data_IF_331693924281
#
_entry.id   IF_331693924281
#
_cell.length_a   1.000
_cell.length_b   1.000
_cell.length_c   1.000
_cell.angle_alpha   90.00
_cell.angle_beta   90.00
_cell.angle_gamma   90.00
#
_symmetry.space_group_name_H-M   'P 1'
#
loop_
_entity.id
_entity.type
_entity.pdbx_description
1 polymer ?
#
# COMPACT_ATOMS: atom_id res chain seq x y z
N UNK A 1 -4.15 -8.31 -17.94
CA UNK A 1 -4.14 -9.34 -16.88
C UNK A 1 -3.40 -9.22 -15.55
N UNK A 2 -2.34 -8.66 -15.64
CA UNK A 2 -1.44 -8.71 -14.36
C UNK A 2 -2.12 -7.88 -13.34
N UNK A 3 -2.98 -7.17 -13.36
CA UNK A 3 -3.57 -6.46 -12.02
C UNK A 3 -5.00 -7.09 -11.35
N UNK A 4 -5.49 -7.95 -12.83
CA UNK A 4 -6.49 -9.03 -12.52
C UNK A 4 -6.00 -10.38 -11.61
N UNK A 5 -5.25 -10.53 -11.90
CA UNK A 5 -4.60 -11.92 -11.35
C UNK A 5 -4.01 -11.06 -9.84
N UNK A 6 -3.32 -10.04 -9.60
CA UNK A 6 -3.21 -9.27 -8.18
C UNK A 6 -4.24 -9.19 -7.46
N UNK A 7 -6.14 -9.42 -7.86
CA UNK A 7 -7.01 -9.27 -7.07
C UNK A 7 -7.12 -11.26 -6.39
N UNK A 8 -6.66 -11.61 -6.85
CA UNK A 8 -6.49 -13.00 -6.41
C UNK A 8 -5.39 -13.05 -5.19
N UNK A 9 -4.36 -12.49 -5.59
CA UNK A 9 -3.41 -12.80 -4.50
C UNK A 9 -4.00 -12.39 -3.17
N UNK A 10 -4.13 -11.01 -3.48
CA UNK A 10 -4.88 -9.78 -2.01
C UNK A 10 -6.27 -10.76 -1.61
N UNK A 11 -6.99 -11.80 -2.26
CA UNK A 11 -7.92 -12.36 -1.65
C UNK A 11 -7.72 -13.51 -0.39
N UNK A 12 -6.56 -14.28 -1.09
CA UNK A 12 -6.04 -15.35 -0.48
C UNK A 12 -5.14 -14.53 0.87
N UNK A 13 -4.64 -13.60 0.70
CA UNK A 13 -3.69 -12.79 1.83
C UNK A 13 -4.73 -12.53 3.16
N UNK A 14 -6.11 -11.91 2.50
CA UNK A 14 -7.29 -11.66 3.53
C UNK A 14 -7.83 -12.43 4.13
N UNK A 15 -7.95 -13.67 3.79
CA UNK A 15 -8.09 -14.89 4.78
C UNK A 15 -6.95 -15.14 6.26
N UNK A 16 -5.66 -15.14 5.90
CA UNK A 16 -4.77 -14.80 6.49
C UNK A 16 -4.71 -13.99 7.88
N UNK A 17 -4.99 -12.51 7.23
CA UNK A 17 -5.33 -11.26 8.17
C UNK A 17 -6.63 -11.26 8.78
N UNK A 18 -7.76 -12.70 8.62
CA UNK A 18 -8.95 -12.40 9.38
C UNK A 18 -8.67 -13.85 10.38
N UNK A 19 -8.54 -14.78 9.92
CA UNK A 19 -8.03 -16.03 10.26
C UNK A 19 -7.56 -15.88 11.85
N UNK A 20 -5.92 -15.65 12.03
CA UNK A 20 -5.12 -15.23 12.40
C UNK A 20 -5.43 -14.35 13.57
N UNK A 21 -5.74 -13.33 13.46
CA UNK A 21 -6.04 -12.23 14.62
C UNK A 21 -7.72 -12.47 15.13
N UNK A 22 -8.27 -13.82 14.67
CA UNK A 22 -9.01 -14.03 15.53
C UNK A 22 -9.30 -15.38 16.28
N UNK A 23 -8.28 -16.47 15.98
CA UNK A 23 -7.58 -17.23 16.55
C UNK A 23 -6.50 -16.89 17.68
N UNK A 24 -6.08 -15.46 17.18
CA UNK A 24 -4.99 -14.93 18.61
C UNK A 24 -6.08 -14.78 19.73
N UNK A 25 -7.40 -13.73 19.46
CA UNK A 25 -7.85 -13.71 20.45
C UNK A 25 -8.87 -14.39 21.13
N UNK A 26 -9.18 -15.39 19.97
CA UNK A 26 -9.71 -16.48 21.31
C UNK A 26 -8.64 -17.25 22.09
N UNK A 27 -7.27 -17.81 21.66
CA UNK A 27 -6.45 -17.84 22.64
C UNK A 27 -6.09 -16.81 24.17
N UNK A 28 -6.13 -15.82 23.36
CA UNK A 28 -5.99 -14.71 24.55
C UNK A 28 -7.15 -14.57 25.36
N UNK A 29 -8.54 -15.24 25.00
CA UNK A 29 -9.30 -14.33 25.92
C UNK A 29 -10.30 -15.69 25.98
N UNK A 30 -10.25 -16.39 25.72
CA UNK A 30 -10.90 -17.95 25.79
C UNK A 30 -10.64 -18.45 27.14
N UNK A 31 -11.67 -18.60 28.17
CA UNK A 31 -11.03 -19.29 29.44
C UNK A 31 -10.33 -20.64 29.35
N UNK A 32 -10.69 -21.89 28.67
CA UNK A 32 -10.17 -23.07 28.05
C UNK A 32 -8.72 -22.75 27.49
N UNK A 33 -8.23 -21.80 27.30
CA UNK A 33 -6.88 -21.11 27.00
C UNK A 33 -5.91 -20.42 28.18
N UNK A 34 -6.80 -19.84 28.91
CA UNK A 34 -5.90 -18.81 30.05
C UNK A 34 -4.64 -19.24 30.72
N UNK A 35 -4.24 -20.88 30.89
CA UNK A 35 -3.30 -21.43 31.36
C UNK A 35 -2.28 -21.12 30.66
N UNK A 36 -2.13 -21.19 29.18
CA UNK A 36 -0.86 -20.65 28.49
C UNK A 36 -0.95 -19.76 28.07
N UNK A 37 -1.94 -19.01 28.01
CA UNK A 37 -1.82 -17.75 27.38
C UNK A 37 -1.51 -16.47 28.30
N UNK A 38 -1.63 -17.09 29.88
CA UNK A 38 -1.54 -16.23 31.53
C UNK A 38 0.18 -15.28 30.72
N UNK A 39 1.02 -16.25 30.53
CA UNK A 39 2.56 -15.64 30.43
C UNK A 39 2.58 -14.93 29.33
N UNK A 40 2.12 -15.23 28.36
CA UNK A 40 2.11 -14.15 27.01
C UNK A 40 1.21 -12.97 27.55
N UNK A 41 0.48 -12.88 28.33
CA UNK A 41 -0.57 -11.54 28.41
C UNK A 41 0.44 -10.43 29.21
N UNK A 42 1.15 -11.29 30.49
CA UNK A 42 2.22 -10.33 31.09
C UNK A 42 3.31 -10.09 29.81
N UNK A 43 3.79 -10.90 29.09
CA UNK A 43 5.07 -10.34 28.01
C UNK A 43 4.52 -8.93 27.60
N UNK A 44 3.08 -9.11 27.16
CA UNK A 44 2.22 -8.37 25.87
C UNK A 44 2.28 -6.82 26.92
N UNK A 45 1.65 -7.03 27.96
CA UNK A 45 2.01 -5.79 29.23
C UNK A 45 3.26 -5.53 29.31
N UNK A 46 4.34 -5.65 29.43
CA UNK A 46 5.46 -5.55 29.47
C UNK A 46 6.34 -4.73 28.36
N UNK A 47 5.74 -4.71 27.05
CA UNK A 47 5.96 -4.25 26.14
C UNK A 47 5.35 -2.72 26.65
N UNK A 48 6.95 -1.37 26.20
CA UNK A 48 6.94 -0.37 26.83
C UNK A 48 5.70 0.74 26.06
N UNK A 49 5.65 0.43 24.79
CA UNK A 49 4.14 1.28 24.17
C UNK A 49 3.12 0.26 23.67
N UNK A 50 1.87 1.02 23.89
CA UNK A 50 0.65 0.44 23.70
C UNK A 50 0.65 -0.62 21.85
N UNK A 51 1.09 0.81 21.51
CA UNK A 51 1.29 0.26 19.77
C UNK A 51 2.13 -0.99 19.72
N UNK A 52 3.17 -0.79 20.45
CA UNK A 52 4.45 -2.27 20.71
C UNK A 52 3.50 -3.54 21.39
N UNK A 53 2.68 -3.47 22.07
CA UNK A 53 1.32 -4.00 22.97
C UNK A 53 0.76 -4.61 21.90
N UNK A 54 0.48 -3.88 20.76
CA UNK A 54 -0.46 -4.73 19.94
C UNK A 54 -0.19 -5.65 19.03
N UNK A 55 1.15 -4.99 18.48
CA UNK A 55 2.14 -5.71 17.16
C UNK A 55 2.63 -6.76 17.95
N UNK A 56 2.83 -6.95 18.98
CA UNK A 56 3.18 -8.68 19.90
C UNK A 56 2.09 -9.00 19.79
N UNK A 57 1.24 -9.64 20.01
CA UNK A 57 0.38 -10.19 20.25
C UNK A 57 -0.35 -11.28 19.14
N UNK A 58 0.26 -11.13 17.81
CA UNK A 58 0.00 -12.29 16.99
C UNK A 58 1.63 -13.11 16.97
N UNK A 59 2.89 -12.25 16.73
CA UNK A 59 3.87 -12.82 16.86
C UNK A 59 3.96 -13.68 17.98
N UNK A 60 3.30 -13.18 19.19
CA UNK A 60 4.27 -14.24 20.60
C UNK A 60 3.37 -15.38 20.57
N UNK A 61 1.72 -15.14 20.25
CA UNK A 61 0.50 -15.87 20.29
C UNK A 61 0.71 -16.85 19.27
N UNK A 62 1.41 -16.61 18.28
CA UNK A 62 1.71 -17.92 16.84
C UNK A 62 2.67 -18.88 17.28
N UNK A 63 3.85 -18.37 18.43
CA UNK A 63 5.11 -19.02 19.17
C UNK A 63 4.61 -19.75 19.78
N UNK A 64 3.49 -20.26 20.73
CA UNK A 64 2.89 -21.02 21.45
C UNK A 64 1.73 -21.47 20.85
N UNK A 65 1.04 -21.14 19.88
CA UNK A 65 -0.13 -21.89 19.38
C UNK A 65 0.59 -22.86 17.95
N UNK A 66 1.70 -22.84 17.69
CA UNK A 66 2.21 -23.41 16.42
C UNK A 66 2.69 -24.52 16.65
N UNK A 67 2.50 -25.98 16.50
CA UNK A 67 3.76 -26.63 16.78
C UNK A 67 5.14 -26.73 16.14
N UNK A 68 6.10 -27.07 16.68
CA UNK A 68 7.41 -27.25 15.94
C UNK A 68 7.37 -27.95 14.37
N UNK A 69 8.16 -27.19 13.27
CA UNK A 69 8.05 -27.74 11.89
C UNK A 69 6.88 -26.40 11.32
N UNK A 70 5.86 -26.39 11.79
CA UNK A 70 4.58 -25.81 11.43
C UNK A 70 4.98 -23.81 11.79
N UNK A 71 5.71 -23.88 12.69
CA UNK A 71 6.40 -22.21 13.64
C UNK A 71 7.19 -22.23 12.70
N UNK A 72 8.19 -22.90 12.14
CA UNK A 72 8.87 -22.96 11.33
C UNK A 72 9.02 -22.59 9.99
N UNK A 73 7.91 -23.30 9.46
CA UNK A 73 7.61 -22.65 7.93
C UNK A 73 7.01 -21.60 8.16
N UNK A 74 6.02 -20.75 9.27
CA UNK A 74 5.69 -19.50 9.50
C UNK A 74 6.50 -18.52 9.35
N UNK A 75 7.65 -18.77 10.02
CA UNK A 75 8.85 -18.02 9.77
C UNK A 75 9.93 -17.88 8.36
N UNK A 76 9.71 -19.21 8.02
CA UNK A 76 10.42 -18.76 6.84
C UNK A 76 9.94 -18.23 5.43
N UNK A 77 8.03 -18.47 5.76
CA UNK A 77 7.44 -17.50 4.82
C UNK A 77 7.38 -16.14 5.47
N UNK A 78 7.46 -15.48 6.43
CA UNK A 78 7.45 -14.48 6.89
C UNK A 78 8.61 -13.63 6.59
N UNK A 79 10.32 -14.26 6.35
CA UNK A 79 11.36 -13.67 6.33
C UNK A 79 11.25 -13.56 4.60
N UNK A 80 10.92 -15.03 4.23
CA UNK A 80 10.47 -14.61 2.44
C UNK A 80 9.99 -13.55 1.93
N UNK A 81 8.60 -13.18 2.89
CA UNK A 81 7.80 -11.85 2.38
C UNK A 81 8.47 -10.67 2.75
N UNK A 82 9.58 -10.76 4.32
CA UNK A 82 10.39 -9.25 4.27
C UNK A 82 11.44 -8.89 3.43
N UNK A 83 12.06 -9.98 2.71
CA UNK A 83 12.98 -10.21 1.83
C UNK A 83 12.76 -9.67 0.30
N UNK A 84 11.11 -9.89 0.01
CA UNK A 84 10.60 -9.58 -1.60
C UNK A 84 10.45 -8.66 -1.47
N UNK A 85 10.19 -7.84 -0.07
CA UNK A 85 9.43 -6.46 -0.03
C UNK A 85 10.96 -5.59 -0.11
N UNK A 86 11.66 -5.45 0.79
CA UNK A 86 12.65 -5.10 1.23
C UNK A 86 13.31 -5.09 -0.13
N UNK A 87 14.18 -5.99 -0.41
CA UNK A 87 14.40 -5.99 -2.11
C UNK A 87 14.25 -4.93 -2.89
N UNK A 88 12.77 -5.01 -2.91
CA UNK A 88 11.83 -4.13 -3.96
C UNK A 88 12.01 -2.57 -3.65
N UNK A 89 12.40 -2.48 -1.98
CA UNK A 89 12.42 -0.74 -1.94
C UNK A 89 13.52 -0.67 -2.42
N UNK A 90 14.41 -1.46 -1.57
CA UNK A 90 16.01 -0.63 -1.57
C UNK A 90 16.18 -0.23 -2.96
N UNK A 91 15.80 -1.48 -3.72
CA UNK A 91 16.32 -1.67 -5.65
C UNK A 91 15.55 0.13 -5.79
N UNK A 92 14.21 0.31 -5.59
CA UNK A 92 13.37 1.57 -6.28
C UNK A 92 14.08 2.67 -5.34
N UNK A 93 14.24 2.67 -3.85
CA UNK A 93 14.99 3.97 -3.79
C UNK A 93 16.53 4.36 -4.11
N UNK A 94 17.16 3.27 -4.45
CA UNK A 94 18.49 3.24 -5.04
C UNK A 94 18.42 3.66 -6.28
N UNK A 95 17.41 3.09 -7.63
CA UNK A 95 17.38 3.48 -8.55
C UNK A 95 16.67 5.15 -8.57
N UNK A 96 15.89 5.29 -7.71
CA UNK A 96 15.25 6.83 -8.01
C UNK A 96 16.39 7.80 -7.66
N UNK A 97 17.22 7.13 -6.98
CA UNK A 97 18.59 8.32 -6.15
C UNK A 97 19.52 8.69 -7.44
N UNK A 98 19.89 7.25 -7.99
CA UNK A 98 20.60 7.31 -8.92
C UNK A 98 20.11 7.97 -10.59
N UNK A 99 18.93 7.63 -10.60
CA UNK A 99 18.43 8.14 -11.81
C UNK A 99 18.01 9.59 -12.15
N UNK A 100 16.97 10.32 -10.72
CA UNK A 100 16.47 10.97 -10.75
C UNK A 100 17.63 12.46 -10.44
N UNK A 101 18.24 11.44 -9.46
CA UNK A 101 18.98 13.18 -8.62
C UNK A 101 20.78 12.72 -9.06
N UNK A 102 21.48 11.87 -9.53
CA UNK A 102 22.51 11.48 -9.48
C UNK A 102 22.98 12.41 -11.31
N UNK A 103 22.35 11.12 -11.81
CA UNK A 103 22.59 11.56 -13.42
C UNK A 103 22.18 13.01 -13.83
N UNK A 104 20.93 13.64 -13.64
CA UNK A 104 20.34 14.74 -13.76
C UNK A 104 21.24 15.36 -13.70
N UNK A 105 21.77 15.95 -12.28
CA UNK A 105 23.12 16.98 -12.01
C UNK A 105 24.29 16.70 -12.49
N UNK A 106 24.21 15.41 -12.67
CA UNK A 106 26.14 15.00 -13.71
C UNK A 106 25.76 15.47 -15.10
N UNK A 107 26.78 16.56 -15.30
CA UNK A 107 27.12 16.97 -16.52
C UNK A 107 27.57 16.26 -17.35
N UNK A 108 28.63 15.30 -17.02
CA UNK A 108 28.80 13.86 -17.78
C UNK A 108 28.36 12.45 -17.87
N UNK A 109 28.06 11.89 -19.08
CA UNK A 109 27.46 10.67 -18.81
C UNK A 109 28.48 9.71 -18.52
N UNK A 110 27.92 8.69 -17.88
CA UNK A 110 27.99 7.87 -16.39
C UNK A 110 28.49 6.47 -17.43
N UNK A 111 30.06 6.01 -17.22
CA UNK A 111 30.03 4.51 -17.93
C UNK A 111 28.68 3.61 -17.29
N UNK A 112 28.41 2.81 -18.23
CA UNK A 112 27.73 1.72 -17.54
C UNK A 112 28.05 0.71 -16.11
N UNK A 113 29.21 0.63 -16.45
CA UNK A 113 29.76 -0.03 -14.96
C UNK A 113 29.72 0.98 -13.68
N UNK A 114 30.15 2.32 -13.93
CA UNK A 114 30.10 3.17 -12.73
C UNK A 114 28.76 3.07 -12.65
N UNK A 115 27.72 3.07 -12.93
CA UNK A 115 25.75 3.51 -13.14
C UNK A 115 25.54 2.17 -12.39
N UNK A 116 26.42 0.83 -12.26
CA UNK A 116 25.85 -0.24 -11.57
C UNK A 116 26.59 -0.25 -10.70
N UNK A 117 27.63 0.40 -10.72
CA UNK A 117 28.62 0.44 -8.92
C UNK A 117 28.10 1.54 -8.40
N UNK A 118 27.70 2.44 -8.45
CA UNK A 118 26.90 3.63 -7.91
C UNK A 118 25.75 3.24 -7.49
N UNK A 119 25.16 2.24 -8.29
CA UNK A 119 23.24 1.65 -7.98
C UNK A 119 23.78 0.52 -6.42
N UNK A 120 24.72 -0.41 -6.64
CA UNK A 120 24.83 -0.77 -5.63
C UNK A 120 25.70 -0.01 -4.75
N UNK A 121 26.10 0.53 -4.48
CA UNK A 121 26.41 1.51 -2.95
C UNK A 121 25.47 2.32 -2.63
N UNK A 122 24.64 2.83 -3.91
CA UNK A 122 23.46 3.54 -2.91
C UNK A 122 22.60 2.30 -2.22
N UNK A 123 22.09 1.22 -2.94
CA UNK A 123 21.18 0.61 -2.21
C UNK A 123 22.03 0.07 -0.49
N UNK A 124 23.37 -0.28 -0.66
CA UNK A 124 24.31 -0.30 0.34
C UNK A 124 23.66 0.94 1.49
N UNK A 125 23.81 1.81 0.98
CA UNK A 125 23.57 3.10 1.80
C UNK A 125 22.47 3.14 2.18
N UNK A 126 21.29 2.50 1.81
CA UNK A 126 20.09 2.76 1.98
C UNK A 126 19.92 1.66 3.03
N UNK A 127 20.36 0.82 3.00
CA UNK A 127 20.10 -0.62 3.76
C UNK A 127 20.75 -0.19 5.04
N UNK A 128 22.07 -0.15 5.33
CA UNK A 128 22.76 1.01 6.84
C UNK A 128 22.13 1.88 7.20
N UNK A 129 21.20 2.67 6.42
CA UNK A 129 20.60 3.95 7.02
C UNK A 129 19.49 2.92 7.68
N UNK A 130 18.69 2.42 6.82
CA UNK A 130 17.34 1.49 7.35
C UNK A 130 17.58 0.89 9.08
N UNK A 131 18.73 0.00 8.75
CA UNK A 131 19.27 -0.73 10.16
C UNK A 131 19.89 -0.01 11.13
N UNK A 132 20.63 1.24 10.82
CA UNK A 132 20.81 2.07 12.17
C UNK A 132 19.29 2.81 12.89
N UNK A 133 18.89 3.38 11.41
CA UNK A 133 17.25 3.91 12.07
C UNK A 133 16.43 2.95 12.70
N UNK A 134 16.39 1.46 12.43
CA UNK A 134 15.86 0.27 13.05
C UNK A 134 16.05 0.24 14.68
N UNK A 135 17.35 0.70 14.84
CA UNK A 135 17.76 0.56 16.09
C UNK A 135 17.93 1.39 16.84
N UNK A 136 17.89 2.41 16.75
CA UNK A 136 17.37 3.60 17.22
C UNK A 136 15.16 3.90 18.19
N UNK A 137 15.14 3.69 16.61
CA UNK A 137 13.56 3.90 16.45
C UNK A 137 12.18 3.10 17.21
N UNK A 138 12.01 3.23 18.42
CA UNK A 138 10.65 2.87 18.94
C UNK A 138 9.36 3.35 18.63
N UNK A 139 8.91 2.47 18.19
CA UNK A 139 7.40 2.77 17.57
C UNK A 139 6.11 3.33 18.78
N UNK A 140 5.90 4.59 18.09
CA UNK A 140 4.82 5.29 19.20
C UNK A 140 3.31 5.54 19.61
N UNK A 141 3.46 5.13 17.66
CA UNK A 141 2.05 4.04 17.11
C UNK A 141 2.33 3.31 16.13
N UNK A 142 1.05 2.85 16.09
CA UNK A 142 0.80 1.60 15.53
C UNK A 142 1.35 1.54 13.70
N UNK A 143 1.97 0.46 13.34
CA UNK A 143 2.73 0.44 12.35
C UNK A 143 2.31 0.60 11.06
N UNK A 144 1.20 0.48 10.95
CA UNK A 144 0.06 0.83 10.14
C UNK A 144 -0.29 2.17 9.59
N UNK A 145 -0.12 2.85 11.19
CA UNK A 145 -0.17 4.05 10.77
C UNK A 145 0.71 4.98 10.71
N UNK A 146 2.14 4.62 11.28
CA UNK A 146 3.25 5.31 10.97
C UNK A 146 3.26 5.01 9.25
N UNK A 147 3.32 3.95 8.62
CA UNK A 147 3.17 3.44 7.33
C UNK A 147 2.02 4.49 6.53
N UNK A 148 0.97 4.32 6.83
CA UNK A 148 0.46 5.49 6.17
C UNK A 148 0.81 6.96 6.29
N UNK A 149 1.03 7.86 7.12
CA UNK A 149 1.43 8.77 7.23
C UNK A 149 2.86 9.02 7.10
N UNK A 150 4.33 8.24 6.51
CA UNK A 150 4.77 8.20 6.02
C UNK A 150 4.95 8.24 4.56
N UNK A 151 4.00 6.94 3.77
CA UNK A 151 3.80 7.25 2.48
C UNK A 151 3.05 8.15 2.29
N UNK A 152 2.34 9.26 2.95
CA UNK A 152 1.46 10.05 2.39
C UNK A 152 2.80 11.20 2.06
N UNK A 153 3.80 11.58 2.86
CA UNK A 153 4.60 12.31 2.47
C UNK A 153 4.97 12.73 1.19
N UNK A 154 5.28 11.40 0.00
CA UNK A 154 5.05 11.51 -1.18
C UNK A 154 3.52 11.39 -2.03
N UNK A 155 3.17 10.60 -1.54
CA UNK A 155 1.28 10.19 -2.25
C UNK A 155 0.60 11.36 -2.01
N UNK A 156 0.35 12.70 -0.88
CA UNK A 156 -0.57 13.68 -1.19
C UNK A 156 0.42 14.52 -2.14
N UNK A 157 0.99 14.65 -2.45
CA UNK A 157 1.55 15.79 -3.10
C UNK A 157 2.10 15.30 -4.69
N UNK A 158 2.87 14.16 -5.40
CA UNK A 158 2.64 13.21 -6.36
C UNK A 158 1.23 12.82 -6.42
N UNK A 159 0.26 12.56 -5.75
CA UNK A 159 -0.93 12.03 -6.22
C UNK A 159 -1.47 13.41 -7.14
N UNK A 160 -1.68 14.66 -6.09
CA UNK A 160 -2.22 15.74 -6.95
C UNK A 160 -1.40 16.26 -8.11
N UNK A 161 -0.61 16.09 -8.07
CA UNK A 161 0.32 16.09 -9.57
C UNK A 161 0.11 15.01 -10.95
N UNK A 162 0.05 14.07 -10.60
CA UNK A 162 -0.14 12.70 -11.53
C UNK A 162 -2.06 13.13 -12.29
N UNK A 163 -2.81 13.05 -10.89
CA UNK A 163 -3.77 13.55 -11.14
C UNK A 163 -4.43 14.48 -11.66
N UNK A 164 -3.87 16.01 -11.68
CA UNK A 164 -3.56 17.29 -11.87
C UNK A 164 -3.61 16.84 -13.65
N UNK A 165 -2.18 16.59 -13.80
CA UNK A 165 -1.36 16.80 -15.46
C UNK A 165 -1.97 15.53 -16.30
N UNK A 166 -2.37 14.49 -15.82
CA UNK A 166 -2.91 13.53 -16.79
C UNK A 166 -4.64 13.66 -16.80
N UNK A 167 -5.21 14.39 -15.88
CA UNK A 167 -6.73 14.38 -16.34
C UNK A 167 -7.14 15.80 -16.29
N UNK A 168 -6.56 16.96 -16.52
CA UNK A 168 -6.86 18.31 -16.30
C UNK A 168 -5.76 18.98 -17.62
N UNK A 169 -6.25 19.77 -17.92
CA UNK A 169 -5.67 20.80 -19.25
C UNK A 169 -5.28 22.01 -18.80
N UNK A 170 -5.16 22.12 -17.25
CA UNK A 170 -5.07 23.52 -16.63
C UNK A 170 -3.92 23.48 -15.26
N UNK A 171 -3.53 22.37 -15.54
CA UNK A 171 -2.35 21.96 -14.34
C UNK A 171 -1.26 22.78 -14.44
N UNK A 172 -0.50 23.75 -13.57
CA UNK A 172 0.75 24.27 -14.03
C UNK A 172 1.91 23.49 -13.49
N UNK A 173 3.26 23.93 -13.94
CA UNK A 173 4.26 23.57 -13.06
C UNK A 173 4.62 24.10 -11.28
N UNK A 174 3.60 25.39 -11.21
CA UNK A 174 3.61 25.89 -9.87
C UNK A 174 2.63 25.34 -9.15
N UNK A 175 1.58 24.93 -9.66
CA UNK A 175 0.40 24.22 -8.99
C UNK A 175 0.81 22.75 -8.66
N UNK A 176 1.61 22.34 -9.32
CA UNK A 176 2.44 20.81 -8.42
C UNK A 176 3.43 20.99 -7.76
N UNK A 177 4.43 22.09 -7.84
CA UNK A 177 5.49 22.48 -6.49
C UNK A 177 4.40 22.84 -5.60
N UNK A 178 3.62 23.38 -5.24
CA UNK A 178 2.90 24.06 -4.40
C UNK A 178 2.29 23.46 -3.64
N UNK A 179 1.15 22.39 -4.03
CA UNK A 179 0.42 20.95 -3.77
C UNK A 179 1.62 19.76 -2.65
N UNK A 180 2.79 19.44 -3.84
CA UNK A 180 4.33 19.11 -3.20
C UNK A 180 4.48 19.64 -1.94
N UNK A 181 4.68 20.19 -2.14
CA UNK A 181 5.70 21.63 -0.51
C UNK A 181 4.31 21.88 0.34
N UNK A 182 3.34 21.51 0.27
CA UNK A 182 2.14 21.69 1.44
C UNK A 182 1.87 20.32 1.77
N UNK A 183 1.98 19.51 1.17
CA UNK A 183 1.43 17.91 1.51
C UNK A 183 2.59 17.23 2.33
N UNK A 184 3.65 17.54 1.78
CA UNK A 184 5.60 16.93 2.33
C UNK A 184 4.91 17.88 3.67
N UNK A 185 5.20 18.98 3.93
CA UNK A 185 5.55 19.89 5.02
C UNK A 185 4.52 19.03 6.18
N UNK A 186 3.21 19.26 5.88
CA UNK A 186 2.19 18.78 6.66
C UNK A 186 2.26 17.38 7.00
N UNK A 187 2.92 16.36 6.18
CA UNK A 187 2.80 14.73 6.69
C UNK A 187 4.26 15.38 7.79
N UNK A 188 5.60 15.79 7.22
CA UNK A 188 6.61 16.01 7.53
C UNK A 188 6.35 16.41 9.25
N UNK A 189 5.30 17.96 9.50
CA UNK A 189 5.28 18.06 10.67
C UNK A 189 4.38 17.22 11.70
N UNK A 190 3.30 16.14 10.74
CA UNK A 190 2.72 15.29 12.00
C UNK A 190 3.60 14.16 12.12
N UNK A 191 4.53 13.83 11.29
CA UNK A 191 5.30 12.37 11.70
C UNK A 191 6.26 13.19 13.14
N UNK A 192 6.77 14.57 13.02
CA UNK A 192 7.47 14.75 13.68
C UNK A 192 6.94 15.37 15.48
N UNK A 193 5.46 16.04 15.16
CA UNK A 193 4.96 15.89 16.47
C UNK A 193 4.13 14.73 17.00
N UNK A 194 4.51 13.91 16.42
CA UNK A 194 3.64 12.30 16.77
C UNK A 194 4.56 11.51 17.41
N UNK A 195 6.11 11.47 17.19
CA UNK A 195 7.29 10.82 17.60
C UNK A 195 8.10 11.18 18.33
N UNK A 196 7.91 13.15 18.15
CA UNK A 196 8.89 13.62 19.69
C UNK A 196 9.01 12.73 21.06
N UNK A 197 9.74 12.86 21.80
CA UNK A 197 9.62 12.23 23.35
C UNK A 197 8.40 13.25 24.38
N UNK A 198 7.37 12.46 24.43
CA UNK A 198 6.48 13.29 25.03
C UNK A 198 6.62 14.30 26.43
N UNK A 199 7.71 13.79 27.18
CA UNK A 199 8.57 14.73 28.08
C UNK A 199 8.78 16.22 27.63
N UNK A 200 9.08 16.27 26.09
CA UNK A 200 9.75 17.48 25.24
C UNK A 200 8.39 18.40 25.20
N UNK A 201 7.71 17.62 24.63
CA UNK A 201 6.03 18.52 24.59
C UNK A 201 5.40 18.78 25.87
N UNK A 202 5.39 18.21 27.01
CA UNK A 202 5.21 18.86 27.98
C UNK A 202 6.09 19.74 29.14
N UNK A 203 7.56 19.40 28.57
CA UNK A 203 8.53 20.95 28.73
C UNK A 203 8.19 22.09 27.48
N UNK A 204 7.73 21.84 26.58
CA UNK A 204 7.42 23.57 25.79
C UNK A 204 5.97 23.64 26.45
N UNK A 205 5.22 22.70 27.04
CA UNK A 205 3.65 23.31 27.72
C UNK A 205 3.90 23.39 28.92
N UNK A 206 4.84 23.78 29.40
CA UNK A 206 5.57 24.25 31.08
C UNK A 206 4.67 25.73 30.72
N UNK A 207 4.17 25.97 32.23
CA UNK A 207 3.95 27.58 32.79
C UNK A 207 5.44 28.54 32.39
N UNK A 208 6.68 27.81 32.63
CA UNK A 208 7.66 28.45 32.62
C UNK A 208 8.05 28.59 31.52
N UNK A 209 7.99 28.47 29.81
CA UNK A 209 8.56 27.91 28.83
C UNK A 209 8.34 29.06 28.04
N UNK A 210 7.44 29.87 28.19
CA UNK A 210 7.10 31.25 27.47
C UNK A 210 6.13 31.21 26.56
N UNK A 211 5.27 32.22 26.25
CA UNK A 211 3.99 32.09 25.64
C UNK A 211 4.42 31.82 24.25
N UNK A 212 5.12 31.44 23.10
CA UNK A 212 5.40 31.12 21.98
C UNK A 212 5.61 29.52 22.44
N UNK A 213 6.49 28.81 22.42
CA UNK A 213 6.76 27.38 23.60
C UNK A 213 5.45 26.83 24.20
N UNK A 214 4.86 27.23 25.34
CA UNK A 214 3.58 27.33 25.26
C UNK A 214 2.40 26.93 24.42
N UNK A 215 2.47 27.66 23.96
CA UNK A 215 1.44 27.76 22.59
C UNK A 215 1.58 26.51 21.79
N UNK A 216 3.16 26.46 21.24
CA UNK A 216 3.64 25.17 20.51
C UNK A 216 3.04 23.60 21.32
N UNK A 217 4.08 23.73 22.33
CA UNK A 217 3.47 22.70 23.01
C UNK A 217 2.35 22.27 23.03
N UNK A 218 1.16 23.17 23.57
CA UNK A 218 -0.34 22.40 23.73
C UNK A 218 -1.21 22.37 22.40
N UNK A 219 -0.35 23.06 21.19
CA UNK A 219 -0.81 22.34 20.07
C UNK A 219 -0.54 21.11 19.29
N UNK A 220 0.91 20.76 19.86
CA UNK A 220 1.38 19.57 19.59
C UNK A 220 0.73 18.63 20.71
N UNK A 221 -0.01 18.90 21.77
CA UNK A 221 -0.50 17.94 22.72
C UNK A 221 -1.56 17.86 21.88
N UNK A 222 -2.44 18.72 21.49
CA UNK A 222 -3.78 18.56 21.05
C UNK A 222 -3.77 18.00 19.81
N UNK A 223 -2.88 18.08 18.85
CA UNK A 223 -2.51 17.31 17.53
C UNK A 223 -2.45 15.72 18.03
N UNK A 224 -1.59 15.03 19.35
CA UNK A 224 -1.43 13.87 19.55
C UNK A 224 -2.96 13.56 19.92
N UNK A 225 -3.11 14.29 20.93
CA UNK A 225 -4.43 13.42 21.67
C UNK A 225 -5.98 13.38 20.32
N UNK A 226 -5.97 14.11 19.78
CA UNK A 226 -7.45 14.42 18.77
C UNK A 226 -7.03 13.62 17.27
N UNK A 227 -5.78 13.77 16.69
CA UNK A 227 -5.76 13.28 15.27
C UNK A 227 -4.71 11.97 14.80
N UNK A 228 -5.20 11.21 14.48
CA UNK A 228 -4.68 9.28 14.28
C UNK A 228 -3.74 9.89 13.09
N UNK A 229 -2.38 9.14 12.76
CA UNK A 229 -1.73 9.13 11.63
C UNK A 229 -2.51 9.45 9.99
N UNK A 230 -3.52 8.66 10.06
CA UNK A 230 -4.25 8.29 9.02
C UNK A 230 -5.17 9.71 8.70
N UNK A 231 -5.94 10.68 9.87
CA UNK A 231 -6.80 11.42 9.68
C UNK A 231 -5.30 12.92 9.19
N UNK A 232 -3.98 12.62 10.10
CA UNK A 232 -3.38 13.74 9.04
C UNK A 232 -3.03 13.27 7.64
N UNK A 233 -2.74 12.42 7.50
CA UNK A 233 -2.54 12.40 6.23
C UNK A 233 -3.47 12.49 5.01
N UNK A 234 -4.74 12.05 5.52
CA UNK A 234 -6.15 12.91 4.99
C UNK A 234 -6.08 14.67 4.99
N UNK A 235 -5.96 14.64 5.81
CA UNK A 235 -5.96 16.12 5.96
C UNK A 235 -4.55 16.80 4.86
N UNK A 236 -3.33 16.32 4.98
CA UNK A 236 -2.25 16.62 4.26
C UNK A 236 -2.72 16.27 2.45
N UNK A 237 -3.25 15.26 2.03
CA UNK A 237 -3.74 15.12 0.69
C UNK A 237 -4.80 16.11 0.40
N UNK A 238 -6.02 16.56 1.19
CA UNK A 238 -7.14 17.56 0.99
C UNK A 238 -5.94 18.88 0.71
N UNK A 239 -5.40 19.24 1.65
CA UNK A 239 -4.32 20.56 1.56
C UNK A 239 -3.72 20.58 0.37
N UNK A 240 -2.90 19.69 -0.27
CA UNK A 240 -2.13 19.55 -1.46
C UNK A 240 -2.95 19.38 -2.97
N UNK A 241 -4.05 18.93 -2.45
CA UNK A 241 -4.88 19.18 -3.95
C UNK A 241 -5.51 20.29 -3.63
N UNK A 242 -5.95 20.96 -2.51
CA UNK A 242 -6.96 22.57 -2.71
C UNK A 242 -5.35 23.05 -3.37
N UNK A 243 -4.63 23.13 -2.72
CA UNK A 243 -3.12 23.97 -3.02
C UNK A 243 -2.49 23.87 -4.75
N UNK A 244 -3.05 22.80 -5.24
CA UNK A 244 -2.79 22.39 -6.33
C UNK A 244 -3.51 23.30 -7.19
N UNK A 245 -4.58 23.28 -7.22
CA UNK A 245 -5.86 23.56 -7.57
C UNK A 245 -6.18 24.99 -8.04
N UNK A 246 -5.91 25.75 -6.83
CA UNK A 246 -5.75 27.10 -6.73
C UNK A 246 -4.56 28.03 -7.30
N UNK A 247 -3.50 27.11 -6.95
CA UNK A 247 -2.32 27.70 -7.59
C UNK A 247 -2.12 27.33 -9.34
N UNK A 248 -2.68 26.29 -9.42
CA UNK A 248 -2.52 26.48 -11.18
C UNK A 248 -3.53 27.13 -11.76
N UNK A 249 -5.09 26.96 -11.48
CA UNK A 249 -5.92 28.03 -12.04
C UNK A 249 -5.38 29.66 -12.02
N UNK A 250 -4.66 30.07 -10.47
CA UNK A 250 -4.09 31.50 -10.26
C UNK A 250 -2.88 31.63 -11.32
N UNK A 251 -2.16 30.83 -11.67
CA UNK A 251 -0.87 31.24 -12.36
C UNK A 251 -1.28 31.15 -13.97
N UNK A 252 -2.46 31.01 -14.71
CA UNK A 252 -3.12 31.58 -15.67
C UNK A 252 -2.88 30.11 -16.63
N UNK A 253 -4.15 29.58 -17.20
CA UNK A 253 -4.08 28.35 -18.15
C UNK A 253 -3.36 28.40 -19.25
N UNK A 254 -2.11 27.53 -19.13
CA UNK A 254 -1.84 27.44 -20.81
C UNK A 254 -2.68 26.38 -21.30
N UNK A 255 -3.48 26.22 -22.30
CA UNK A 255 -4.22 24.61 -22.69
C UNK A 255 -3.24 23.53 -22.90
N UNK A 256 -2.56 23.10 -22.39
CA UNK A 256 -1.94 22.01 -23.08
C UNK A 256 -2.46 21.07 -23.39
N UNK A 257 -2.42 20.70 -24.70
CA UNK A 257 -3.00 19.31 -25.24
C UNK A 257 -2.44 17.85 -24.73
N UNK A 258 -3.62 18.08 -23.65
CA UNK A 258 -3.84 16.25 -23.09
C UNK A 258 -3.84 15.39 -24.24
N UNK A 259 -4.20 15.42 -25.22
CA UNK A 259 -4.16 14.78 -26.56
C UNK A 259 -3.56 13.81 -27.12
N UNK A 260 -2.32 15.18 -27.31
CA UNK A 260 -0.85 14.78 -27.41
C UNK A 260 -0.30 14.19 -26.52
N UNK A 261 -0.40 14.45 -25.65
CA UNK A 261 0.36 13.72 -23.95
C UNK A 261 0.17 11.84 -23.93
N UNK A 262 -1.18 11.82 -24.21
CA UNK A 262 -1.71 10.53 -24.30
C UNK A 262 -1.96 9.73 -25.52
N UNK A 263 -1.46 10.83 -27.05
CA UNK A 263 -1.16 9.71 -27.64
C UNK A 263 -2.95 9.70 -28.37
N UNK A 264 -3.90 10.64 -28.07
CA UNK A 264 -5.26 10.46 -28.35
C UNK A 264 -5.42 11.30 -29.54
N UNK A 265 -6.52 10.91 -30.33
CA UNK A 265 -7.11 11.61 -31.33
C UNK A 265 -6.25 11.52 -32.71
N UNK A 266 -6.18 12.81 -32.59
CA UNK A 266 -5.24 12.73 -33.88
C UNK A 266 -3.47 13.13 -34.00
N UNK A 267 -3.21 12.42 -32.17
CA UNK A 267 -1.77 11.72 -32.13
C UNK A 267 -1.85 10.58 -32.00
N UNK A 268 -2.39 10.15 -32.54
CA UNK A 268 -2.48 8.22 -32.11
C UNK A 268 -1.36 7.94 -33.11
N UNK A 269 -0.84 6.99 -32.33
CA UNK A 269 0.62 6.07 -33.28
C UNK A 269 -0.03 4.51 -34.01
N UNK A 270 0.44 4.46 -35.20
CA UNK A 270 -0.27 3.83 -36.19
C UNK A 270 0.50 2.25 -35.03
N UNK A 271 -1.25 1.76 -35.18
CA UNK A 271 -1.45 0.21 -34.58
C UNK A 271 -2.52 0.10 -33.66
N UNK A 272 -2.62 1.11 -32.82
CA UNK A 272 -3.96 1.44 -32.05
C UNK A 272 -4.81 1.53 -32.95
N UNK A 273 -5.24 2.41 -33.90
CA UNK A 273 -5.90 3.37 -34.68
C UNK A 273 -7.34 1.88 -34.78
N UNK A 274 -6.44 0.74 -35.78
CA UNK A 274 -7.64 -0.18 -36.33
C UNK A 274 -8.23 -1.03 -35.12
N UNK A 275 -8.22 -1.23 -33.88
CA UNK A 275 -8.02 -1.83 -32.84
C UNK A 275 -9.97 -0.96 -32.22
N UNK A 276 -9.57 0.75 -32.00
CA UNK A 276 -10.51 1.50 -31.55
C UNK A 276 -11.37 1.95 -32.64
N UNK A 277 -11.24 2.29 -33.80
CA UNK A 277 -12.28 2.48 -34.48
C UNK A 277 -13.82 1.70 -34.72
N UNK A 278 -13.49 0.63 -34.36
CA UNK A 278 -14.74 -0.18 -34.79
C UNK A 278 -16.09 0.22 -33.06
N UNK A 279 -17.25 0.25 -33.15
CA UNK A 279 -18.06 0.42 -32.69
C UNK A 279 -17.79 -0.25 -31.14
N UNK A 280 -17.63 0.70 -30.28
CA UNK A 280 -16.96 -0.27 -28.62
C UNK A 280 -18.32 -1.30 -28.14
N UNK A 281 -18.09 -2.74 -28.01
CA UNK A 281 -19.47 -3.39 -27.69
C UNK A 281 -19.44 -3.06 -26.13
N UNK A 282 -21.08 -3.80 -25.27
CA UNK A 282 -20.95 -3.21 -24.10
C UNK A 282 -19.98 -3.77 -23.37
N UNK A 283 -19.33 -4.81 -23.80
CA UNK A 283 -18.32 -5.28 -22.93
C UNK A 283 -17.00 -4.38 -23.08
N UNK A 284 -16.74 -3.81 -24.35
CA UNK A 284 -15.74 -3.14 -24.44
C UNK A 284 -16.05 -1.89 -23.70
N UNK A 285 -17.10 -1.22 -23.46
CA UNK A 285 -17.05 0.05 -22.68
C UNK A 285 -16.94 -0.75 -20.95
N UNK A 286 -16.70 -1.57 -20.07
CA UNK A 286 -16.69 -2.12 -19.46
C UNK A 286 -15.29 -2.50 -19.02
N UNK A 287 -14.72 -2.28 -19.90
CA UNK A 287 -12.86 -3.25 -19.79
C UNK A 287 -12.32 -4.13 -20.21
N UNK A 288 -13.55 -5.23 -21.13
CA UNK A 288 -12.89 -6.24 -21.50
C UNK A 288 -12.86 -6.00 -23.05
N UNK A 289 -11.51 -5.23 -23.43
CA UNK A 289 -11.34 -4.97 -24.38
C UNK A 289 -10.94 -6.67 -25.59
N UNK A 290 -10.81 -6.05 -27.06
CA UNK A 290 -10.50 -7.12 -28.08
C UNK A 290 -9.31 -8.30 -27.38
N UNK A 291 -8.28 -8.06 -26.70
CA UNK A 291 -7.36 -9.00 -26.69
C UNK A 291 -7.55 -9.63 -25.54
N UNK A 292 -9.06 -9.51 -24.80
CA UNK A 292 -9.02 -10.69 -24.40
C UNK A 292 -9.63 -12.32 -24.92
N UNK A 293 -8.72 -13.30 -25.06
CA UNK A 293 -8.80 -14.42 -26.00
C UNK A 293 -8.84 -15.60 -24.93
N UNK A 294 -9.78 -16.80 -25.44
CA UNK A 294 -9.59 -17.71 -24.97
C UNK A 294 -9.42 -17.80 -23.05
N UNK A 295 -8.27 -18.40 -23.01
CA UNK A 295 -8.53 -18.71 -20.66
C UNK A 295 -8.22 -17.44 -20.39
N UNK A 296 -7.92 -16.05 -21.14
CA UNK A 296 -7.82 -14.83 -20.51
C UNK A 296 -9.06 -14.74 -20.33
N UNK A 297 -10.14 -14.57 -20.86
CA UNK A 297 -11.46 -14.49 -20.89
C UNK A 297 -12.21 -14.73 -19.80
N UNK A 298 -11.72 -16.21 -19.47
CA UNK A 298 -12.29 -17.12 -18.67
C UNK A 298 -11.83 -16.26 -17.38
N UNK A 299 -10.89 -16.03 -16.91
CA UNK A 299 -10.01 -15.67 -15.85
C UNK A 299 -10.70 -14.48 -14.76
N UNK A 300 -11.15 -13.31 -16.46
CA UNK A 300 -11.27 -11.93 -16.45
C UNK A 300 -13.11 -12.41 -15.98
N UNK A 301 -13.70 -13.18 -16.25
CA UNK A 301 -15.36 -13.70 -16.23
C UNK A 301 -14.90 -14.42 -14.38
N UNK A 302 -14.34 -15.03 -14.22
CA UNK A 302 -14.62 -15.32 -12.62
C UNK A 302 -14.07 -14.14 -11.84
N UNK A 303 -12.95 -13.66 -12.35
CA UNK A 303 -12.22 -12.44 -11.48
C UNK A 303 -13.20 -11.33 -11.03
N UNK A 304 -14.48 -11.10 -12.31
CA UNK A 304 -15.26 -9.94 -12.17
C UNK A 304 -16.88 -10.74 -11.34
N UNK A 305 -17.18 -12.33 -11.56
CA UNK A 305 -18.26 -12.90 -11.07
C UNK A 305 -18.06 -12.65 -9.35
N UNK A 306 -16.74 -12.45 -8.49
CA UNK A 306 -16.84 -12.67 -7.09
C UNK A 306 -16.79 -11.19 -6.73
N UNK A 307 -16.63 -9.79 -7.36
CA UNK A 307 -17.23 -8.90 -6.55
C UNK A 307 -18.56 -8.77 -6.89
N UNK A 308 -19.04 -9.10 -7.85
CA UNK A 308 -20.44 -9.04 -8.31
C UNK A 308 -21.45 -9.55 -7.81
N UNK A 309 -21.03 -11.28 -7.23
CA UNK A 309 -21.62 -12.31 -6.34
C UNK A 309 -21.63 -11.30 -5.39
N UNK A 310 -20.94 -10.57 -4.53
CA UNK A 310 -20.67 -10.14 -3.32
C UNK A 310 -21.18 -9.12 -3.33
N UNK A 311 -21.88 -8.10 -4.24
CA UNK A 311 -22.53 -7.10 -4.29
C UNK A 311 -23.75 -7.48 -4.31
N UNK A 312 -24.06 -8.19 -5.03
CA UNK A 312 -25.69 -9.15 -5.32
C UNK A 312 -26.11 -9.68 -3.97
N UNK A 313 -25.32 -9.93 -3.18
CA UNK A 313 -25.30 -10.43 -2.07
C UNK A 313 -25.58 -9.21 -0.78
N UNK A 314 -24.94 -8.28 -0.94
CA UNK A 314 -25.27 -7.01 -0.14
C UNK A 314 -26.55 -6.18 -0.42
N UNK A 315 -26.67 -6.09 -1.93
CA UNK A 315 -28.10 -5.32 -2.13
C UNK A 315 -29.40 -6.83 -1.96
N UNK A 316 -29.23 -7.58 -1.89
CA UNK A 316 -30.21 -8.66 -1.41
C UNK A 316 -30.61 -8.96 -0.35
N UNK A 317 -29.28 -9.44 0.44
CA UNK A 317 -29.00 -9.86 2.07
C UNK A 317 -29.29 -8.85 2.66
N UNK A 318 -28.86 -7.53 2.59
CA UNK A 318 -29.04 -5.84 3.62
C UNK A 318 -30.28 -5.73 3.44
N UNK A 319 -30.83 -5.91 2.80
CA UNK A 319 -32.34 -5.21 2.83
C UNK A 319 -33.15 -6.62 3.55
N UNK A 320 -32.93 -7.40 2.80
CA UNK A 320 -33.54 -8.64 3.51
C UNK A 320 -33.03 -8.51 5.01
N UNK A 321 -32.25 -8.55 5.52
CA UNK A 321 -32.45 -8.93 6.89
C UNK A 321 -32.61 -7.64 7.85
N UNK A 322 -32.78 -6.11 7.21
CA UNK A 322 -33.13 -5.27 7.66
C UNK A 322 -34.82 -5.47 7.74
N UNK A 323 -35.44 -6.02 6.60
CA UNK A 323 -37.08 -6.29 6.79
C UNK A 323 -37.08 -7.66 7.91
N UNK A 324 -36.17 -8.43 7.98
CA UNK A 324 -36.57 -9.48 9.11
C UNK A 324 -36.55 -8.95 10.29
N UNK A 325 -35.74 -7.83 10.52
CA UNK A 325 -35.34 -7.16 11.75
C UNK A 325 -36.84 -6.40 11.86
N UNK A 326 -37.37 -5.76 11.05
CA UNK A 326 -38.72 -5.38 11.20
C UNK A 326 -39.72 -5.89 11.43
N UNK A 327 -39.85 -7.72 11.01
CA UNK A 327 -40.32 -7.94 11.18
C UNK A 327 -40.28 -9.17 12.73
N UNK A 328 -39.63 -8.37 13.54
CA UNK A 328 -39.04 -9.02 15.04
C UNK A 328 -38.19 -10.47 14.98
N UNK A 329 -38.07 -10.59 13.80
CA UNK A 329 -36.81 -11.84 13.64
C UNK A 329 -35.74 -11.54 13.29
N UNK A 330 -34.69 -10.62 14.00
CA UNK A 330 -33.19 -9.73 14.13
C UNK A 330 -32.31 -11.58 13.44
N UNK A 331 -31.49 -11.20 12.42
CA UNK A 331 -30.24 -12.04 12.63
C UNK A 331 -29.98 -12.29 14.25
N UNK A 332 -29.90 -13.54 14.43
CA UNK A 332 -29.17 -14.53 15.73
C UNK A 332 -27.32 -14.50 15.84
N UNK A 333 -26.92 -14.10 16.56
CA UNK A 333 -25.33 -14.41 16.44
C UNK A 333 -25.18 -15.98 16.21
N UNK A 334 -25.82 -17.06 16.59
CA UNK A 334 -25.71 -18.03 15.87
C UNK A 334 -25.31 -18.17 14.20
N UNK A 335 -27.00 -17.45 13.59
CA UNK A 335 -26.86 -17.60 11.73
C UNK A 335 -26.19 -16.67 11.67
N UNK A 336 -25.29 -15.70 12.37
CA UNK A 336 -23.92 -14.73 11.47
C UNK A 336 -22.88 -15.70 11.79
N UNK A 337 -22.76 -15.92 13.01
CA UNK A 337 -21.32 -17.27 13.04
C UNK A 337 -21.63 -18.81 11.64
N UNK A 338 -22.89 -18.51 11.37
CA UNK A 338 -22.75 -19.85 10.70
C UNK A 338 -22.87 -19.06 9.83
N UNK A 339 -22.85 -18.49 8.98
CA UNK A 339 -22.63 -17.53 7.39
C UNK A 339 -20.80 -17.25 7.68
N UNK A 340 -20.18 -16.71 8.76
CA UNK A 340 -19.22 -16.43 8.35
C UNK A 340 -18.48 -18.00 9.00
N UNK A 341 -18.24 -18.87 8.98
CA UNK A 341 -18.14 -20.35 8.89
C UNK A 341 -18.25 -20.97 7.83
N UNK A 342 -19.23 -20.79 6.97
CA UNK A 342 -19.31 -21.39 5.54
C UNK A 342 -17.96 -20.42 4.81
N UNK A 343 -18.31 -19.23 4.56
CA UNK A 343 -17.23 -18.14 4.22
C UNK A 343 -15.87 -18.23 4.06
N UNK A 344 -15.46 -18.60 5.68
CA UNK A 344 -14.12 -18.75 5.59
C UNK A 344 -13.52 -20.41 4.81
N UNK A 345 -14.67 -21.40 5.31
CA UNK A 345 -14.03 -22.56 4.17
C UNK A 345 -14.46 -22.10 2.83
N UNK A 346 -15.60 -21.79 1.99
CA UNK A 346 -15.01 -21.86 0.53
C UNK A 346 -14.38 -20.85 0.52
N UNK A 347 -13.46 -19.50 1.19
CA UNK A 347 -12.66 -18.59 0.60
C UNK A 347 -11.03 -19.69 1.13
N UNK A 348 -10.74 -20.71 2.03
CA UNK A 348 -10.11 -21.77 2.27
C UNK A 348 -9.56 -22.67 1.24
N UNK A 349 -10.67 -22.93 0.22
CA UNK A 349 -10.25 -23.67 -1.01
C UNK A 349 -10.19 -23.42 -1.86
N UNK A 350 -11.06 -21.90 -2.46
CA UNK A 350 -10.45 -21.10 -3.15
C UNK A 350 -9.22 -20.52 -2.67
N UNK A 351 -8.90 -20.04 -2.12
CA UNK A 351 -7.64 -19.37 -1.76
C UNK A 351 -6.57 -20.89 -2.23
N UNK A 352 -6.59 -21.94 -1.40
CA UNK A 352 -5.93 -23.03 -1.80
C UNK A 352 -5.33 -23.39 -3.46
N UNK A 353 -6.89 -23.31 -4.16
CA UNK A 353 -6.70 -23.51 -5.64
C UNK A 353 -6.31 -22.50 -5.85
N UNK A 354 -6.22 -21.05 -5.94
CA UNK A 354 -5.59 -20.31 -6.61
C UNK A 354 -4.01 -20.20 -6.11
N UNK A 355 -3.61 -20.61 -4.85
CA UNK A 355 -2.22 -20.78 -4.45
C UNK A 355 -1.80 -21.72 -5.43
N UNK A 356 -2.28 -23.13 -5.82
CA UNK A 356 -1.70 -24.28 -6.35
C UNK A 356 -1.64 -23.42 -7.92
N UNK A 357 -2.55 -23.18 -8.63
CA UNK A 357 -2.46 -22.20 -9.78
C UNK A 357 -1.42 -21.02 -9.87
N UNK A 358 -1.50 -20.29 -9.14
CA UNK A 358 -0.20 -19.61 -9.35
C UNK A 358 1.03 -19.81 -8.91
N UNK A 359 1.46 -21.10 -8.02
CA UNK A 359 2.62 -21.70 -7.93
C UNK A 359 3.04 -22.04 -8.88
N UNK A 360 2.48 -23.43 -10.00
CA UNK A 360 2.63 -23.64 -11.21
C UNK A 360 2.57 -23.00 -12.23
N UNK A 361 1.85 -21.22 -12.35
CA UNK A 361 2.19 -21.05 -13.62
C UNK A 361 3.36 -19.81 -13.16
N UNK A 362 3.36 -19.89 -11.91
CA UNK A 362 4.86 -18.83 -11.84
C UNK A 362 6.12 -19.65 -11.74
N UNK A 363 6.10 -20.97 -11.31
CA UNK A 363 6.90 -21.56 -11.86
C UNK A 363 7.24 -21.94 -13.34
N UNK A 364 5.93 -22.15 -13.90
CA UNK A 364 6.46 -22.15 -15.83
C UNK A 364 7.06 -21.32 -16.44
N UNK A 365 6.71 -20.10 -15.89
CA UNK A 365 7.03 -18.44 -16.40
C UNK A 365 8.34 -18.30 -16.12
N UNK A 366 8.91 -18.69 -14.72
CA UNK A 366 10.20 -18.35 -14.71
C UNK A 366 11.34 -19.27 -15.07
N UNK A 367 11.16 -20.18 -15.71
CA UNK A 367 11.66 -21.15 -16.59
C UNK A 367 11.45 -20.59 -18.08
N UNK A 368 10.48 -20.09 -18.38
CA UNK A 368 10.43 -19.57 -20.05
C UNK A 368 11.27 -18.10 -19.86
N UNK A 369 11.07 -17.25 -18.59
CA UNK A 369 11.96 -16.29 -18.37
C UNK A 369 13.03 -16.81 -18.50
N UNK A 370 13.49 -17.79 -17.66
CA UNK A 370 15.56 -18.22 -17.80
C UNK A 370 15.51 -18.62 -19.71
N UNK A 371 14.69 -19.52 -20.17
CA UNK A 371 14.83 -19.70 -21.51
C UNK A 371 15.11 -18.09 -22.20
N UNK A 372 14.44 -17.52 -22.49
CA UNK A 372 14.10 -16.46 -23.20
C UNK A 372 15.39 -15.40 -22.71
N UNK A 373 15.93 -14.98 -21.59
CA UNK A 373 17.21 -14.27 -21.52
C UNK A 373 17.96 -14.94 -21.90
N UNK A 374 18.33 -16.33 -22.11
CA UNK A 374 19.24 -17.01 -22.60
C UNK A 374 19.69 -16.63 -24.17
N UNK A 375 18.38 -16.52 -24.80
CA UNK A 375 18.63 -16.14 -26.21
C UNK A 375 18.42 -14.56 -26.35
N UNK A 376 18.17 -13.27 -25.32
CA UNK A 376 18.33 -12.27 -25.75
C UNK A 376 19.98 -11.46 -25.67
N UNK A 377 20.34 -10.81 -26.80
CA UNK A 377 20.86 -10.19 -26.83
C UNK A 377 20.81 -8.35 -26.42
N UNK A 378 21.70 -7.94 -25.83
CA UNK A 378 21.30 -6.39 -25.46
C UNK A 378 21.88 -5.80 -26.38
N UNK A 379 21.12 -4.63 -26.39
CA UNK A 379 21.91 -3.48 -27.00
C UNK A 379 22.91 -2.70 -26.27
N UNK A 380 23.99 -2.69 -26.73
CA UNK A 380 24.88 -1.96 -25.71
C UNK A 380 24.82 -0.54 -26.37
N UNK A 381 24.24 -0.19 -26.73
CA UNK A 381 23.78 1.38 -27.06
C UNK A 381 22.54 2.16 -26.32
N UNK A 382 21.92 0.92 -25.95
CA UNK A 382 20.95 1.56 -25.00
C UNK A 382 22.01 2.10 -23.35
N UNK A 383 21.70 3.42 -23.39
CA UNK A 383 22.64 4.09 -22.38
C UNK A 383 21.35 4.32 -21.49
N UNK A 384 20.09 4.07 -21.58
CA UNK A 384 18.79 4.44 -20.77
C UNK A 384 18.33 6.01 -21.21
N UNK A 385 19.10 6.99 -21.63
CA UNK A 385 19.01 8.02 -21.82
C UNK A 385 17.76 8.09 -22.70
N UNK A 386 16.30 8.64 -22.48
CA UNK A 386 15.31 9.36 -23.50
C UNK A 386 15.93 10.42 -23.99
N UNK A 387 16.58 10.97 -25.25
CA UNK A 387 16.25 12.49 -25.51
C UNK A 387 15.42 13.13 -26.69
#
# INVERSE_FOLDING_TARGET
MGQLLNGWRYRTLMLVTVLIPLAVRAFLTHPDYEAAAAPLKDLIAAQPTAALQSEMRVPLALGVMLPTGLLGLVVAAMLGAAISTDEAYLHSWASIFVQDVVLPFRKKPMSARGQLLLLKAAVLGVAIFAFCFSMWYEPGIYIAMFAAMSASIFVAGGGAAIIGGLYTRWGTTAGAWSGMIVGMTLCVLGVIITNVPQEWVDGWNAPDAGAVLNAWGGSCQWVRANLTGMVISFIAMIASCIFYVTVSLAGGTKQFDLDRLLHRGAYRTDGDAALDEAPQTFWEKIGFDRQYKGWDRFVAWITLSWPLCFTLLFCVGTPWMVWRKSQGTAVTDAEWSAYWHVWTWVILVASTAVMVWFVIGGMRDYFRLRRDLRAFTPDASDDGSVR
#
